data_IF_913659929922
#
_entry.id   IF_913659929922
#
_cell.length_a   1.000
_cell.length_b   1.000
_cell.length_c   1.000
_cell.angle_alpha   90.00
_cell.angle_beta   90.00
_cell.angle_gamma   90.00
#
_symmetry.space_group_name_H-M   'P 1'
#
loop_
_entity.id
_entity.type
_entity.pdbx_description
1 polymer ?
#
# COMPACT_ATOMS: atom_id res chain seq x y z
N UNK A 1 -1.85 -52.64 -14.90
CA UNK A 1 -0.61 -51.69 -13.91
C UNK A 1 -0.23 -50.31 -14.75
N UNK A 2 -1.46 -49.87 -15.34
CA UNK A 2 -1.51 -48.85 -16.48
C UNK A 2 -2.78 -47.49 -15.59
N UNK A 3 -2.97 -47.44 -14.60
CA UNK A 3 -3.60 -46.89 -13.53
C UNK A 3 -3.20 -45.30 -12.81
N UNK A 4 -2.34 -46.38 -12.47
CA UNK A 4 -1.42 -45.70 -11.16
C UNK A 4 -0.05 -44.52 -11.88
N UNK A 5 -0.50 -44.70 -13.07
CA UNK A 5 1.44 -43.82 -14.01
C UNK A 5 0.24 -42.16 -14.20
N UNK A 6 -0.97 -42.50 -14.36
CA UNK A 6 -1.98 -40.93 -14.76
C UNK A 6 -2.62 -40.05 -13.50
N UNK A 7 -2.59 -40.59 -12.03
CA UNK A 7 -2.39 -40.31 -10.68
C UNK A 7 -1.52 -39.23 -10.27
N UNK A 8 -0.38 -39.91 -10.59
CA UNK A 8 0.96 -39.16 -10.66
C UNK A 8 1.50 -38.07 -11.46
N UNK A 9 1.18 -37.82 -12.86
CA UNK A 9 0.91 -36.56 -13.35
C UNK A 9 0.08 -35.11 -13.31
N UNK A 10 -0.67 -35.62 -12.56
CA UNK A 10 -1.47 -34.78 -11.86
C UNK A 10 -1.31 -33.97 -10.60
N UNK A 11 -0.69 -34.79 -10.02
CA UNK A 11 -0.02 -34.53 -8.30
C UNK A 11 1.02 -33.45 -8.80
N UNK A 12 1.73 -33.16 -9.76
CA UNK A 12 2.92 -31.95 -9.92
C UNK A 12 2.69 -30.34 -10.27
N UNK A 13 1.45 -30.33 -10.54
CA UNK A 13 0.70 -28.98 -10.94
C UNK A 13 0.44 -28.19 -10.25
N UNK A 14 0.86 -27.80 -8.93
CA UNK A 14 0.27 -27.90 -7.54
C UNK A 14 1.01 -26.83 -7.10
N UNK A 15 2.36 -26.33 -8.04
CA UNK A 15 3.29 -25.59 -7.46
C UNK A 15 2.63 -24.53 -7.79
N UNK A 16 1.43 -23.97 -7.68
CA UNK A 16 0.87 -22.49 -7.95
C UNK A 16 1.93 -21.45 -7.60
N UNK A 17 3.00 -21.00 -8.73
CA UNK A 17 4.04 -19.83 -8.81
C UNK A 17 3.22 -18.38 -7.86
N UNK A 18 2.93 -18.68 -6.98
CA UNK A 18 2.59 -17.14 -6.25
C UNK A 18 3.79 -16.10 -6.54
N UNK A 19 3.74 -15.18 -7.15
CA UNK A 19 5.17 -14.39 -7.65
C UNK A 19 5.04 -13.62 -6.28
N UNK A 20 6.57 -14.29 -5.30
CA UNK A 20 6.94 -13.15 -3.84
C UNK A 20 7.08 -11.57 -4.80
N UNK A 21 6.29 -10.90 -4.15
CA UNK A 21 5.66 -9.51 -4.62
C UNK A 21 7.23 -8.69 -3.95
N UNK A 22 7.81 -8.05 -4.91
CA UNK A 22 8.62 -6.80 -4.65
C UNK A 22 8.70 -5.92 -4.06
N UNK A 23 9.55 -5.02 -3.28
CA UNK A 23 9.24 -3.80 -2.27
C UNK A 23 8.29 -2.93 -3.49
N UNK A 24 8.15 -2.86 -4.71
CA UNK A 24 7.79 -1.76 -5.24
C UNK A 24 6.30 -2.37 -5.75
N UNK A 25 6.00 -3.75 -5.70
CA UNK A 25 5.26 -4.11 -5.47
C UNK A 25 4.19 -4.04 -4.46
N UNK A 26 4.66 -4.52 -3.21
CA UNK A 26 4.06 -4.32 -1.83
C UNK A 26 3.59 -3.06 -1.27
N UNK A 27 4.56 -2.11 -1.57
CA UNK A 27 4.43 -0.61 -1.83
C UNK A 27 3.11 -0.23 -2.52
N UNK A 28 3.03 -0.70 -3.70
CA UNK A 28 1.74 -0.61 -4.65
C UNK A 28 0.22 -0.90 -4.03
N UNK A 29 0.11 -1.99 -3.78
CA UNK A 29 -0.42 -2.67 -2.82
C UNK A 29 -0.67 -2.16 -1.96
N UNK A 30 -0.09 -1.73 -0.70
CA UNK A 30 -0.92 -1.14 0.31
C UNK A 30 -1.06 0.07 0.19
N UNK A 31 -0.54 0.91 -0.67
CA UNK A 31 -1.57 2.39 -1.00
C UNK A 31 -3.04 1.90 -1.91
N UNK A 32 -2.80 0.88 -2.26
CA UNK A 32 -4.41 1.01 -2.77
C UNK A 32 -5.00 0.45 -2.30
N UNK A 33 -4.77 -0.52 -1.61
CA UNK A 33 -5.42 -0.98 -0.24
C UNK A 33 -6.11 0.23 0.67
N UNK A 34 -4.56 0.94 1.14
CA UNK A 34 -5.65 2.10 1.71
C UNK A 34 -6.26 3.14 1.14
N UNK A 35 -6.30 3.35 -0.33
CA UNK A 35 -7.35 4.18 -0.74
C UNK A 35 -8.85 4.11 -0.96
N UNK A 36 -8.56 2.52 -1.11
CA UNK A 36 -9.99 1.99 -1.60
C UNK A 36 -10.89 1.72 -0.36
N UNK A 37 -10.36 2.16 1.18
CA UNK A 37 -11.08 2.16 2.10
C UNK A 37 -11.27 0.36 2.33
N UNK A 38 -10.76 -0.76 1.63
CA UNK A 38 -11.01 -1.82 1.74
C UNK A 38 -9.88 -3.01 2.51
N UNK A 39 -9.36 -2.45 3.60
CA UNK A 39 -8.11 -2.76 4.63
C UNK A 39 -9.10 -2.91 6.02
N UNK A 40 -9.07 -4.44 6.66
CA UNK A 40 -9.35 -3.93 8.12
C UNK A 40 -7.98 -3.89 8.60
N UNK A 41 -7.81 -4.11 10.20
CA UNK A 41 -7.06 -3.68 11.18
C UNK A 41 -5.49 -4.53 10.26
N UNK A 42 -6.54 -5.73 10.32
CA UNK A 42 -5.68 -7.08 10.60
C UNK A 42 -4.24 -7.16 9.48
N UNK A 43 -5.08 -6.93 7.90
CA UNK A 43 -4.77 -6.65 6.42
C UNK A 43 -3.83 -5.26 6.46
N UNK A 44 -3.60 -4.90 7.29
CA UNK A 44 -2.73 -3.36 7.99
C UNK A 44 -1.65 -3.72 8.41
N UNK A 45 -2.03 -4.38 9.64
CA UNK A 45 -1.08 -5.13 10.35
C UNK A 45 0.38 -6.21 9.40
N UNK A 46 -0.35 -6.88 9.01
CA UNK A 46 -0.03 -7.87 8.14
C UNK A 46 0.84 -7.34 6.71
N UNK A 47 0.69 -6.21 6.82
CA UNK A 47 1.57 -5.61 5.67
C UNK A 47 2.75 -4.35 5.83
N UNK A 48 2.76 -4.70 7.91
CA UNK A 48 3.72 -4.11 7.63
C UNK A 48 4.47 -4.38 8.87
N UNK A 49 5.30 -3.61 9.38
CA UNK A 49 6.49 -3.82 10.80
C UNK A 49 7.22 -3.04 10.99
N UNK A 50 7.71 -3.16 12.38
CA UNK A 50 8.85 -1.93 12.88
C UNK A 50 7.95 -0.80 13.47
N UNK A 51 8.41 0.47 13.43
CA UNK A 51 7.62 1.10 14.17
C UNK A 51 6.39 1.58 13.02
N UNK A 52 6.03 1.10 12.64
CA UNK A 52 4.66 1.92 11.79
C UNK A 52 3.85 0.35 11.99
N UNK A 53 4.06 -0.83 12.17
CA UNK A 53 3.33 -1.44 12.73
C UNK A 53 2.93 -1.00 14.35
N UNK A 54 4.19 -1.20 14.95
CA UNK A 54 3.59 -0.27 16.18
C UNK A 54 2.53 0.35 16.59
N UNK A 55 2.50 1.79 15.53
CA UNK A 55 2.03 3.41 15.26
C UNK A 55 0.26 2.49 15.20
N UNK A 56 0.24 1.72 14.23
CA UNK A 56 -0.78 1.16 13.94
C UNK A 56 -1.67 0.20 14.82
N UNK A 57 -0.98 -0.65 15.38
CA UNK A 57 -1.59 -1.70 16.40
C UNK A 57 -2.24 -0.57 17.91
N UNK A 58 -1.65 0.48 17.75
CA UNK A 58 -1.91 1.65 18.74
C UNK A 58 -3.32 1.90 18.72
N UNK A 59 -3.44 2.31 17.36
CA UNK A 59 -4.71 2.96 17.03
C UNK A 59 -5.98 2.46 17.29
N UNK A 60 -7.02 2.62 17.99
CA UNK A 60 -8.45 2.11 18.56
C UNK A 60 -9.15 2.09 16.72
N UNK A 61 -10.39 1.29 16.90
CA UNK A 61 -11.61 1.52 15.76
C UNK A 61 -11.53 2.61 15.06
N UNK A 62 -12.09 3.63 15.87
CA UNK A 62 -12.09 5.05 15.17
C UNK A 62 -11.28 5.91 14.59
N UNK A 63 -10.26 5.55 15.39
CA UNK A 63 -9.12 6.09 14.53
C UNK A 63 -8.02 5.39 13.57
N UNK A 64 -8.49 4.17 13.79
CA UNK A 64 -7.83 3.18 12.30
C UNK A 64 -8.86 3.65 10.75
N UNK A 65 -10.31 3.49 11.78
CA UNK A 65 -11.30 4.50 10.71
C UNK A 65 -10.78 5.39 9.54
N UNK A 66 -10.43 6.50 10.63
CA UNK A 66 -9.80 7.42 10.07
C UNK A 66 -8.53 7.50 8.94
N UNK A 67 -7.96 6.29 9.64
CA UNK A 67 -6.35 6.46 9.04
C UNK A 67 -7.09 5.80 7.44
N UNK A 68 -7.51 4.92 7.40
CA UNK A 68 -7.73 3.58 6.59
C UNK A 68 -8.90 4.70 5.29
N UNK A 69 -9.39 5.85 5.20
CA UNK A 69 -10.22 6.08 4.60
C UNK A 69 -9.98 7.45 4.22
N UNK A 70 -9.48 7.70 2.87
CA UNK A 70 -9.24 9.00 2.39
C UNK A 70 -10.72 9.16 1.99
N UNK A 71 -11.52 9.79 2.28
CA UNK A 71 -13.53 9.25 1.63
C UNK A 71 -12.95 10.55 0.52
N UNK A 72 -13.66 10.08 -0.36
CA UNK A 72 -13.65 11.23 -1.35
C UNK A 72 -12.70 11.26 -2.28
N UNK A 73 -11.80 10.08 -2.48
CA UNK A 73 -10.56 10.03 -3.32
C UNK A 73 -10.99 9.92 -4.82
N UNK A 74 -10.43 9.73 -5.73
CA UNK A 74 -10.54 9.15 -6.89
C UNK A 74 -9.78 9.65 -7.86
N UNK A 75 -9.53 9.31 -9.24
CA UNK A 75 -8.47 9.15 -9.67
C UNK A 75 -6.82 9.23 -9.59
N UNK A 76 -6.70 8.20 -8.61
CA UNK A 76 -5.69 7.97 -8.11
C UNK A 76 -4.35 7.61 -9.04
N UNK A 77 -3.30 8.46 -8.34
CA UNK A 77 -1.69 7.67 -9.16
C UNK A 77 -0.87 7.39 -8.61
N UNK A 78 -0.45 6.61 -8.59
CA UNK A 78 0.87 5.98 -7.98
C UNK A 78 2.21 5.60 -8.77
N UNK A 79 3.50 6.63 -8.26
CA UNK A 79 4.58 6.49 -9.21
C UNK A 79 5.45 6.57 -7.91
N UNK A 80 6.61 5.36 -8.22
CA UNK A 80 7.67 5.28 -7.73
C UNK A 80 8.67 6.57 -8.12
N UNK A 81 9.08 6.99 -7.81
CA UNK A 81 9.83 8.10 -8.32
C UNK A 81 11.58 7.77 -8.54
N UNK A 82 11.80 7.38 -6.82
CA UNK A 82 13.54 7.23 -6.65
C UNK A 82 13.39 5.40 -5.47
N UNK A 83 14.16 4.59 -6.10
CA UNK A 83 14.54 3.93 -5.34
C UNK A 83 16.25 3.62 -5.00
N UNK A 84 16.03 2.44 -3.61
CA UNK A 84 17.46 2.49 -2.88
C UNK A 84 17.51 1.30 -2.35
N UNK A 85 17.49 0.04 -3.19
CA UNK A 85 17.55 -1.38 -2.58
C UNK A 85 18.72 -1.72 -2.09
N UNK A 86 18.57 -2.60 -0.85
CA UNK A 86 19.42 -3.68 -0.74
C UNK A 86 18.76 -4.86 -0.44
N UNK A 87 19.59 -6.42 -0.53
CA UNK A 87 18.75 -8.16 -0.56
C UNK A 87 17.32 -7.65 0.67
N UNK A 88 17.78 -7.05 1.81
CA UNK A 88 16.35 -7.22 2.82
C UNK A 88 16.39 -5.68 3.10
N UNK A 89 16.43 -4.71 2.82
CA UNK A 89 16.12 -3.42 2.79
C UNK A 89 15.66 -2.17 1.78
N UNK A 90 14.79 -1.89 1.64
CA UNK A 90 14.48 -1.03 0.60
C UNK A 90 14.14 0.71 1.09
N UNK A 91 14.23 1.74 0.54
CA UNK A 91 13.87 3.02 0.77
C UNK A 91 13.31 3.51 -0.79
N UNK A 92 12.41 3.35 -0.92
CA UNK A 92 11.18 4.26 -1.97
C UNK A 92 10.67 5.00 -1.93
N UNK A 93 10.96 6.22 -2.90
CA UNK A 93 10.61 7.72 -2.82
C UNK A 93 9.43 7.13 -3.62
N UNK A 94 8.38 8.48 -3.72
CA UNK A 94 6.91 8.04 -4.33
C UNK A 94 5.81 8.94 -4.04
N UNK A 95 5.36 9.27 -5.03
CA UNK A 95 4.36 10.02 -5.66
C UNK A 95 3.10 9.79 -5.58
N UNK A 96 2.11 9.99 -4.73
CA UNK A 96 0.70 9.63 -4.83
C UNK A 96 -0.51 11.03 -5.32
N UNK A 97 -1.09 10.81 -6.35
CA UNK A 97 -2.24 11.71 -6.81
C UNK A 97 -3.67 11.44 -6.31
N UNK A 98 -4.28 11.92 -6.02
CA UNK A 98 -5.91 11.94 -6.20
C UNK A 98 -6.51 13.01 -6.16
N UNK A 99 -7.86 12.98 -6.79
CA UNK A 99 -8.81 14.40 -6.23
C UNK A 99 -9.32 13.93 -5.16
N UNK A 100 -9.59 14.97 -4.15
CA UNK A 100 -10.25 15.17 -3.16
C UNK A 100 -11.57 15.51 -3.62
N UNK A 101 -13.33 14.56 -3.34
CA UNK A 101 -13.93 15.55 -3.40
C UNK A 101 -14.67 15.99 -2.02
N UNK A 102 -15.20 17.04 -1.99
CA UNK A 102 -16.33 17.54 -0.80
C UNK A 102 -17.49 17.80 -0.88
N UNK A 103 -17.97 17.35 -0.38
CA UNK A 103 -19.70 17.72 -0.31
C UNK A 103 -20.50 17.83 -1.65
N UNK A 104 -19.93 16.92 -3.00
CA UNK A 104 -20.55 17.08 -4.00
C UNK A 104 -20.17 18.32 -5.18
N UNK A 105 -19.46 19.10 -4.78
CA UNK A 105 -19.10 20.25 -5.80
C UNK A 105 -17.43 21.03 -5.76
N UNK A 106 -16.77 20.50 -4.99
CA UNK A 106 -15.40 20.87 -5.17
C UNK A 106 -14.43 19.78 -4.81
N UNK A 107 -13.57 19.82 -5.96
CA UNK A 107 -12.76 18.79 -6.43
C UNK A 107 -11.18 19.80 -6.25
N UNK A 108 -10.64 19.16 -5.50
CA UNK A 108 -9.15 19.88 -5.39
C UNK A 108 -8.02 18.47 -5.65
N UNK A 109 -6.94 18.78 -6.27
CA UNK A 109 -5.28 17.84 -6.77
C UNK A 109 -4.67 18.01 -5.23
N UNK A 110 -4.65 16.26 -4.54
CA UNK A 110 -3.54 16.48 -3.82
C UNK A 110 -2.49 15.63 -4.34
N UNK A 111 -1.18 15.91 -4.18
CA UNK A 111 -0.10 15.33 -4.60
C UNK A 111 0.57 15.02 -3.31
N UNK A 112 0.86 14.06 -2.90
CA UNK A 112 2.03 13.26 -1.64
C UNK A 112 3.09 12.98 -2.17
N UNK A 113 4.10 13.48 -1.99
CA UNK A 113 5.34 12.60 -2.01
C UNK A 113 5.51 12.22 -0.43
N UNK A 114 6.08 10.70 -0.42
CA UNK A 114 6.81 10.40 0.67
C UNK A 114 7.53 9.21 0.61
N UNK A 115 8.26 8.95 1.60
CA UNK A 115 9.33 7.78 1.53
C UNK A 115 9.00 6.46 2.26
N UNK A 116 8.66 5.35 1.79
CA UNK A 116 8.90 3.93 2.82
C UNK A 116 9.80 3.27 2.33
N UNK A 117 10.36 3.31 4.18
CA UNK A 117 11.42 2.21 4.23
C UNK A 117 10.32 0.94 4.15
N UNK A 118 10.98 -0.45 3.52
CA UNK A 118 10.83 -1.40 3.52
C UNK A 118 11.45 -2.61 4.32
N UNK A 119 11.23 -3.53 4.80
CA UNK A 119 12.17 -4.58 4.95
C UNK A 119 11.38 -5.90 4.81
N UNK A 120 12.14 -7.06 4.01
CA UNK A 120 11.96 -8.48 4.27
C UNK A 120 12.10 -8.93 5.13
N UNK A 121 11.02 -9.60 5.66
CA UNK A 121 10.67 -10.22 7.14
C UNK A 121 10.29 -11.79 6.70
N UNK A 122 10.65 -12.79 6.80
CA UNK A 122 10.16 -14.07 6.83
C UNK A 122 10.02 -13.99 4.94
N UNK A 123 10.55 -13.78 4.18
CA UNK A 123 10.79 -13.86 2.79
C UNK A 123 9.42 -12.94 2.04
N UNK A 124 8.87 -12.09 2.89
CA UNK A 124 7.76 -11.37 2.23
C UNK A 124 8.53 -9.64 2.80
N UNK A 125 7.65 -8.48 1.56
CA UNK A 125 8.29 -7.55 2.33
C UNK A 125 7.20 -6.84 2.36
N UNK A 126 7.48 -6.13 3.66
CA UNK A 126 6.85 -5.48 4.82
C UNK A 126 6.95 -3.96 5.17
N UNK A 127 6.33 -2.85 5.15
CA UNK A 127 6.42 -1.79 5.40
C UNK A 127 6.72 -1.29 6.88
N UNK A 128 7.84 -1.09 7.42
CA UNK A 128 8.22 -0.38 8.25
C UNK A 128 8.44 0.83 9.20
N UNK A 129 8.19 1.72 8.04
CA UNK A 129 8.19 3.26 8.22
C UNK A 129 7.49 4.04 6.87
N UNK A 130 6.79 5.03 6.84
CA UNK A 130 6.66 5.87 5.84
C UNK A 130 6.72 7.16 6.72
N UNK A 131 7.77 8.18 6.11
CA UNK A 131 7.64 9.11 6.41
C UNK A 131 7.01 10.43 4.70
N UNK A 132 6.70 11.99 5.54
CA UNK A 132 5.93 12.49 4.82
C UNK A 132 7.07 13.67 4.15
N UNK A 133 7.55 13.78 2.92
CA UNK A 133 8.35 14.50 2.11
C UNK A 133 7.60 15.87 1.98
N UNK A 134 6.98 15.92 1.11
CA UNK A 134 5.90 17.17 0.61
C UNK A 134 4.42 16.88 0.32
N UNK A 135 3.42 17.53 0.45
CA UNK A 135 2.04 17.79 0.23
C UNK A 135 1.80 18.88 -0.68
N UNK A 136 1.13 19.06 -1.65
CA UNK A 136 0.91 20.43 -2.58
C UNK A 136 -0.59 19.79 -2.57
N UNK A 137 -1.25 21.11 -2.24
CA UNK A 137 -2.84 21.19 -2.78
C UNK A 137 -2.96 22.27 -3.73
N UNK A 138 -3.80 21.74 -4.90
CA UNK A 138 -4.27 22.69 -6.20
C UNK A 138 -5.98 22.79 -5.91
N UNK A 139 -6.98 23.90 -5.57
CA UNK A 139 -8.13 24.08 -5.57
C UNK A 139 -8.45 24.81 -6.95
N UNK A 140 -9.15 24.32 -7.69
CA UNK A 140 -9.53 25.32 -9.14
C UNK A 140 -10.27 26.47 -8.93
N UNK A 141 -10.98 26.48 -7.17
CA UNK A 141 -11.08 28.07 -6.48
C UNK A 141 -10.27 28.20 -5.43
N UNK A 142 -10.58 29.35 -4.86
CA UNK A 142 -10.15 29.84 -3.89
C UNK A 142 -10.90 28.99 -2.54
N UNK A 143 -9.61 28.63 -1.90
CA UNK A 143 -10.00 27.67 -0.66
C UNK A 143 -10.64 29.26 0.55
N UNK A 144 -11.73 29.15 0.77
CA UNK A 144 -11.99 30.47 2.00
C UNK A 144 -11.63 29.94 3.40
N UNK A 145 -10.95 30.84 4.34
CA UNK A 145 -10.30 30.47 5.28
C UNK A 145 -11.61 30.00 6.52
#
# INVERSE_FOLDING_TARGET
MKLNLLVIMFLSLSFGCTKKMGPEESLREFVRLSINGKMDKSTLLDSTTGNLKNELDALDEDQMSKYLKVEGASRDSFRVNLNNCQPTICFLTYTLKYEQSSNGAKSFDVELKKMAELRLVEEKWLLADITDIKTYYQAEQPIEP
#
